data_IF_204439496046
#
_entry.id   IF_204439496046
#
_cell.length_a   1.000
_cell.length_b   1.000
_cell.length_c   1.000
_cell.angle_alpha   90.00
_cell.angle_beta   90.00
_cell.angle_gamma   90.00
#
_symmetry.space_group_name_H-M   'P 1'
#
loop_
_entity.id
_entity.type
_entity.pdbx_description
1 polymer ?
#
# COMPACT_ATOMS: atom_id res chain seq x y z
N UNK A 1 -12.05 -9.41 -8.47
CA UNK A 1 -12.98 -8.19 -9.51
C UNK A 1 -11.47 -8.09 -10.32
N UNK A 2 -11.38 -7.72 -11.34
CA UNK A 2 -10.14 -7.31 -11.94
C UNK A 2 -10.27 -5.66 -12.33
N UNK A 3 -9.70 -4.70 -11.41
CA UNK A 3 -9.50 -3.49 -11.93
C UNK A 3 -8.95 -3.53 -13.14
N UNK A 4 -10.15 -3.05 -14.42
CA UNK A 4 -9.60 -2.47 -15.69
C UNK A 4 -9.62 -0.70 -15.41
N UNK A 5 -8.30 -0.72 -15.68
CA UNK A 5 -7.54 0.46 -16.13
C UNK A 5 -8.38 0.94 -16.97
N UNK A 6 -9.16 1.86 -16.85
CA UNK A 6 -9.78 2.77 -17.85
C UNK A 6 -9.18 3.64 -18.72
N UNK A 7 -7.82 3.56 -18.32
CA UNK A 7 -7.20 4.53 -18.99
C UNK A 7 -5.95 4.15 -19.18
N UNK A 8 -5.01 3.94 -20.22
CA UNK A 8 -3.62 3.59 -21.02
C UNK A 8 -2.93 4.69 -21.40
N UNK A 9 -1.76 4.98 -20.59
CA UNK A 9 -0.74 6.09 -20.97
C UNK A 9 -0.49 5.82 -22.11
N UNK A 10 -0.14 7.03 -22.92
CA UNK A 10 0.21 6.75 -24.27
C UNK A 10 1.48 6.34 -24.21
N UNK A 11 2.24 6.84 -23.45
CA UNK A 11 3.53 6.01 -22.99
C UNK A 11 4.02 5.05 -22.68
N UNK A 12 2.72 3.86 -22.37
CA UNK A 12 2.82 3.05 -21.52
C UNK A 12 4.58 2.03 -22.11
N UNK A 13 4.22 1.99 -23.20
CA UNK A 13 5.01 0.87 -24.08
C UNK A 13 6.53 2.02 -24.25
N UNK A 14 6.78 2.92 -23.25
CA UNK A 14 8.71 4.01 -23.15
C UNK A 14 8.58 3.68 -21.25
N UNK A 15 7.82 3.57 -20.64
CA UNK A 15 7.71 4.00 -19.68
C UNK A 15 7.88 2.23 -18.38
N UNK A 16 9.46 2.57 -17.75
CA UNK A 16 9.94 1.80 -17.12
C UNK A 16 8.55 1.75 -15.67
N UNK A 17 7.99 0.56 -15.45
CA UNK A 17 7.45 0.35 -13.64
C UNK A 17 8.58 1.03 -12.58
N UNK A 18 8.17 1.82 -11.80
CA UNK A 18 9.36 2.33 -11.02
C UNK A 18 9.30 1.10 -9.72
N UNK A 19 10.65 1.29 -9.07
CA UNK A 19 10.58 0.13 -8.08
C UNK A 19 10.56 1.14 -7.37
N UNK A 20 9.26 1.11 -6.34
CA UNK A 20 8.90 2.57 -4.98
C UNK A 20 9.68 1.62 -3.73
N UNK A 21 10.01 2.53 -2.68
CA UNK A 21 10.43 2.29 -1.47
C UNK A 21 8.98 3.01 -0.20
N UNK A 22 8.69 1.73 0.33
CA UNK A 22 7.44 1.99 1.59
C UNK A 22 8.37 2.27 2.34
N UNK A 23 7.73 3.83 3.05
CA UNK A 23 8.17 4.25 4.34
C UNK A 23 6.98 4.49 4.99
N UNK A 24 6.82 3.62 6.27
CA UNK A 24 5.83 3.96 7.45
C UNK A 24 6.04 4.75 8.63
N UNK A 25 5.20 5.88 8.84
CA UNK A 25 5.60 6.72 10.01
C UNK A 25 4.48 5.92 10.53
N UNK A 26 4.69 5.51 11.64
CA UNK A 26 4.07 5.02 12.68
C UNK A 26 2.66 6.17 13.50
N UNK A 27 3.28 7.03 13.78
CA UNK A 27 2.95 8.33 14.70
C UNK A 27 1.29 8.80 13.90
N UNK A 28 2.02 8.94 12.66
CA UNK A 28 0.76 9.63 12.12
C UNK A 28 -0.34 8.30 11.24
N UNK A 29 -0.05 7.33 11.60
CA UNK A 29 -1.42 6.29 11.83
C UNK A 29 -2.47 6.88 12.42
N UNK A 30 -3.97 6.38 12.09
CA UNK A 30 -5.02 6.32 12.57
C UNK A 30 -5.80 4.93 12.65
N UNK A 31 -5.40 3.99 12.49
CA UNK A 31 -6.01 2.80 12.00
C UNK A 31 -7.30 2.66 11.13
N UNK A 32 -6.85 3.41 10.15
CA UNK A 32 -8.07 3.75 9.03
C UNK A 32 -8.69 3.03 7.92
N UNK A 33 -7.16 1.11 8.13
CA UNK A 33 -7.54 0.70 6.68
C UNK A 33 -7.19 0.89 5.76
N UNK A 34 -7.50 2.07 5.02
CA UNK A 34 -7.57 2.32 3.61
C UNK A 34 -6.20 1.80 2.62
N UNK A 35 -4.97 2.55 3.44
CA UNK A 35 -4.01 1.80 2.82
C UNK A 35 -3.72 0.26 2.92
N UNK A 36 -4.68 -0.77 3.16
CA UNK A 36 -4.22 -2.26 3.15
C UNK A 36 -5.22 -2.31 2.11
N UNK A 37 -6.21 -1.81 2.52
CA UNK A 37 -8.03 -2.74 1.68
C UNK A 37 -7.39 -2.19 0.09
N UNK A 38 -7.11 -0.98 -0.14
CA UNK A 38 -6.66 -0.57 -1.67
C UNK A 38 -5.35 -0.88 -2.12
N UNK A 39 -4.47 -1.55 -1.21
CA UNK A 39 -3.47 -1.58 -1.97
C UNK A 39 -3.18 -2.68 -3.36
N UNK A 40 -3.34 -2.00 -4.53
CA UNK A 40 -3.56 -2.71 -5.89
C UNK A 40 -2.32 -4.34 -5.65
N UNK A 41 -1.47 -4.35 -4.74
CA UNK A 41 -0.33 -5.05 -4.63
C UNK A 41 -0.62 -5.73 -3.68
N UNK A 42 -1.40 -5.40 -2.41
CA UNK A 42 -1.51 -6.48 -1.30
C UNK A 42 -0.64 -6.32 -0.21
N UNK A 43 0.98 -5.17 -0.35
CA UNK A 43 1.85 -5.24 0.47
C UNK A 43 1.84 -4.97 1.61
N UNK A 44 1.02 -4.53 1.83
CA UNK A 44 0.64 -3.58 3.52
C UNK A 44 -0.49 -4.79 4.29
N UNK A 45 -0.06 -5.23 5.90
CA UNK A 45 -1.43 -5.85 6.63
C UNK A 45 -1.16 -5.04 7.65
N UNK A 46 -1.99 -5.42 8.37
CA UNK A 46 -2.34 -4.48 10.26
C UNK A 46 -1.26 -5.36 10.82
N UNK A 47 -0.67 -4.50 11.47
CA UNK A 47 0.30 -4.98 12.92
C UNK A 47 -0.32 -5.33 14.05
N UNK A 48 0.54 -6.63 15.00
CA UNK A 48 0.41 -6.63 16.66
C UNK A 48 1.18 -5.24 16.80
N UNK A 49 1.76 -4.07 16.05
CA UNK A 49 2.30 -3.10 17.48
C UNK A 49 1.44 -1.80 17.11
N UNK A 50 1.09 -0.99 18.84
CA UNK A 50 1.07 0.00 18.17
C UNK A 50 1.63 1.07 18.66
N UNK A 51 1.28 2.22 18.31
CA UNK A 51 2.13 3.37 18.31
C UNK A 51 1.23 4.17 20.01
N UNK A 52 2.13 5.49 20.02
CA UNK A 52 1.86 6.29 21.28
C UNK A 52 0.34 6.74 21.43
N UNK A 53 -0.64 6.66 20.20
CA UNK A 53 -1.73 7.34 20.26
C UNK A 53 -3.01 5.38 21.00
N UNK A 54 -2.07 4.39 20.27
CA UNK A 54 -3.04 3.30 21.03
C UNK A 54 -3.75 2.46 19.12
N UNK A 55 -3.12 3.50 18.08
CA UNK A 55 -3.55 2.56 16.64
C UNK A 55 -2.41 1.49 16.34
N UNK A 56 -3.03 0.74 15.84
CA UNK A 56 -2.34 -0.34 15.20
C UNK A 56 -1.73 -0.30 14.03
N UNK A 57 -0.88 0.19 13.89
CA UNK A 57 -0.27 0.49 12.18
C UNK A 57 -0.07 -0.37 11.40
N UNK A 58 0.61 -0.33 9.79
CA UNK A 58 0.52 -1.33 9.04
C UNK A 58 2.03 -1.39 8.99
N UNK A 59 2.23 -2.78 8.99
CA UNK A 59 3.46 -3.69 8.31
C UNK A 59 3.52 -3.61 7.10
N UNK A 60 5.25 -3.84 6.51
CA UNK A 60 4.82 -4.78 4.84
C UNK A 60 4.83 -6.35 5.23
N UNK A 61 4.32 -6.83 3.73
CA UNK A 61 4.11 -8.06 3.79
C UNK A 61 4.54 -7.75 2.21
N UNK A 62 5.03 -9.70 1.76
CA UNK A 62 5.25 -9.96 0.55
C UNK A 62 4.30 -9.68 -0.93
N UNK A 63 3.12 -8.97 -0.67
CA UNK A 63 2.15 -9.08 -1.43
C UNK A 63 1.98 -10.10 -2.80
N UNK A 64 0.62 -9.58 -3.44
CA UNK A 64 0.75 -10.72 -4.53
C UNK A 64 1.79 -10.80 -5.49
N UNK A 65 2.22 -11.81 -5.99
CA UNK A 65 2.97 -12.11 -6.99
C UNK A 65 2.33 -11.04 -8.47
#
# INVERSE_FOLDING_TARGET
MSLKLVREPINRHIQKVPLGIIHIIPERCKECGFCIDLCPKDVLMVSEERNIKGYRWPKVADGKA
#
